data_IF_791439428510
#
_entry.id   IF_791439428510
#
_cell.length_a   1.000
_cell.length_b   1.000
_cell.length_c   1.000
_cell.angle_alpha   90.00
_cell.angle_beta   90.00
_cell.angle_gamma   90.00
#
_symmetry.space_group_name_H-M   'P 1'
#
loop_
_entity.id
_entity.type
_entity.pdbx_description
1 polymer ?
#
# COMPACT_ATOMS: atom_id res chain seq x y z
N UNK A 1 -30.16 -3.97 -13.55
CA UNK A 1 -29.88 -2.87 -12.54
C UNK A 1 -28.89 -3.47 -11.92
N UNK A 2 -27.47 -2.72 -12.39
CA UNK A 2 -26.32 -3.39 -11.75
C UNK A 2 -26.62 -3.30 -9.95
N UNK A 3 -26.35 -3.95 -9.86
CA UNK A 3 -26.02 -3.43 -8.01
C UNK A 3 -24.87 -3.14 -7.21
N UNK A 4 -24.96 -1.92 -6.73
CA UNK A 4 -23.94 -0.64 -6.04
C UNK A 4 -23.23 -1.48 -5.58
N UNK A 5 -22.97 -2.58 -5.51
CA UNK A 5 -21.78 -3.12 -4.54
C UNK A 5 -20.52 -3.42 -5.02
N UNK A 6 -20.56 -3.26 -6.29
CA UNK A 6 -18.99 -3.33 -7.44
C UNK A 6 -18.71 -2.40 -7.98
N UNK A 7 -18.83 -0.99 -7.32
CA UNK A 7 -18.21 0.29 -7.62
C UNK A 7 -16.96 0.07 -6.54
N UNK A 8 -16.13 -0.85 -6.92
CA UNK A 8 -14.63 -0.49 -5.90
C UNK A 8 -14.20 0.65 -6.46
N UNK A 9 -14.03 1.51 -5.92
CA UNK A 9 -13.22 3.13 -5.89
C UNK A 9 -11.67 2.74 -5.86
N UNK A 10 -11.77 1.77 -6.49
CA UNK A 10 -9.91 1.19 -6.71
C UNK A 10 -9.33 1.90 -8.46
N UNK A 11 -10.01 1.69 -9.06
CA UNK A 11 -9.06 2.53 -10.75
C UNK A 11 -9.65 3.50 -10.58
N UNK A 12 -8.80 4.20 -9.87
CA UNK A 12 -8.61 5.85 -10.19
C UNK A 12 -6.98 5.46 -10.76
N UNK A 13 -6.88 5.67 -12.19
CA UNK A 13 -5.61 5.02 -13.29
C UNK A 13 -4.09 5.67 -12.66
N UNK A 14 -4.24 6.96 -11.62
CA UNK A 14 -3.44 7.48 -11.19
C UNK A 14 -2.90 6.62 -9.75
N UNK A 15 -3.89 5.94 -9.18
CA UNK A 15 -2.84 5.45 -7.77
C UNK A 15 -2.95 4.00 -8.07
N UNK A 16 -1.26 3.51 -8.23
CA UNK A 16 -1.24 1.85 -8.44
C UNK A 16 -1.67 1.44 -7.43
N UNK A 17 -2.09 0.42 -7.27
CA UNK A 17 -2.22 -0.73 -5.86
C UNK A 17 -0.90 -1.48 -5.72
N UNK A 18 -0.53 -1.77 -4.72
CA UNK A 18 0.82 -2.77 -4.49
C UNK A 18 0.23 -4.10 -3.93
N UNK A 19 0.83 -5.33 -3.84
CA UNK A 19 1.06 -5.97 -2.86
C UNK A 19 2.28 -6.87 -2.97
N UNK A 20 2.74 -7.09 -1.91
CA UNK A 20 3.99 -7.43 -1.34
C UNK A 20 3.76 -8.79 -0.07
N UNK A 21 4.48 -10.10 -0.54
CA UNK A 21 4.98 -11.47 -0.02
C UNK A 21 5.94 -11.61 0.37
N UNK A 22 6.21 -11.73 1.44
CA UNK A 22 7.93 -12.51 2.05
C UNK A 22 7.52 -13.99 2.39
N UNK A 23 8.27 -14.72 1.86
CA UNK A 23 8.33 -16.20 3.34
C UNK A 23 8.85 -15.83 4.34
N UNK A 24 8.81 -16.66 5.23
CA UNK A 24 8.64 -16.51 6.65
C UNK A 24 9.95 -16.51 7.04
N UNK A 25 10.91 -17.26 6.53
CA UNK A 25 12.10 -17.34 6.50
C UNK A 25 13.37 -16.05 6.20
N UNK A 26 12.64 -15.26 5.62
CA UNK A 26 13.22 -13.65 4.93
C UNK A 26 12.54 -12.95 5.76
N UNK A 27 11.46 -12.91 6.24
CA UNK A 27 10.91 -11.73 7.18
C UNK A 27 11.95 -10.89 8.83
N UNK A 28 11.92 -10.27 8.92
CA UNK A 28 12.91 -9.38 10.27
C UNK A 28 13.90 -8.63 9.52
N UNK A 29 14.63 -8.86 8.29
CA UNK A 29 15.55 -8.61 7.72
C UNK A 29 15.76 -7.46 7.08
N UNK A 30 14.74 -6.72 6.78
CA UNK A 30 14.44 -4.79 6.05
C UNK A 30 14.29 -5.30 4.66
N UNK A 31 14.27 -6.75 4.12
CA UNK A 31 14.09 -7.04 3.01
C UNK A 31 12.85 -6.28 2.24
N UNK A 32 11.52 -6.41 2.98
CA UNK A 32 10.41 -5.73 2.97
C UNK A 32 10.80 -4.06 2.46
N UNK A 33 11.08 -3.35 3.21
CA UNK A 33 11.54 -2.13 2.86
C UNK A 33 12.39 -1.97 2.25
N UNK A 34 12.95 -2.59 1.42
CA UNK A 34 14.06 -2.44 0.57
C UNK A 34 12.95 -2.34 -0.76
N UNK A 35 12.91 -3.53 -0.83
CA UNK A 35 11.67 -3.30 -1.93
C UNK A 35 10.48 -3.03 -2.48
N UNK A 36 10.03 -2.51 -1.22
CA UNK A 36 8.92 -1.19 -0.91
C UNK A 36 9.78 0.15 -1.64
N UNK A 37 10.53 0.75 -1.05
CA UNK A 37 11.67 1.50 -1.09
C UNK A 37 12.12 1.74 -2.90
N UNK A 38 12.44 0.79 -3.80
CA UNK A 38 12.69 0.76 -5.13
C UNK A 38 11.61 0.80 -5.48
N UNK A 39 10.69 0.15 -5.07
CA UNK A 39 9.12 0.43 -5.94
C UNK A 39 8.78 1.80 -5.98
N UNK A 40 8.60 2.68 -5.19
CA UNK A 40 8.24 4.20 -4.56
C UNK A 40 9.45 4.81 -5.62
N UNK A 41 10.47 4.51 -5.90
CA UNK A 41 11.46 5.09 -6.62
C UNK A 41 11.22 4.96 -8.26
N UNK A 42 10.46 3.78 -8.78
CA UNK A 42 10.20 3.00 -10.08
C UNK A 42 8.49 3.90 -10.13
N UNK A 43 7.86 4.03 -9.47
CA UNK A 43 6.75 4.30 -9.26
C UNK A 43 6.65 6.13 -9.78
N UNK A 44 7.28 6.48 -9.09
CA UNK A 44 7.76 8.00 -9.43
C UNK A 44 8.16 8.22 -10.79
N UNK A 45 9.42 7.78 -11.11
CA UNK A 45 9.97 7.82 -12.13
C UNK A 45 8.86 7.70 -13.63
N UNK A 46 7.59 6.91 -13.58
CA UNK A 46 6.46 6.28 -14.29
C UNK A 46 5.71 7.76 -14.02
N UNK A 47 6.09 8.61 -12.98
CA UNK A 47 4.88 10.06 -13.17
C UNK A 47 4.15 9.47 -11.90
N UNK A 48 4.04 8.37 -11.72
CA UNK A 48 2.55 7.99 -10.18
C UNK A 48 3.47 9.47 -8.86
N UNK A 49 2.35 9.85 -8.53
CA UNK A 49 2.29 11.09 -7.44
C UNK A 49 1.76 9.87 -6.55
N UNK A 50 0.83 9.17 -5.91
CA UNK A 50 0.23 8.00 -5.02
C UNK A 50 1.17 6.53 -5.73
N UNK A 51 0.42 5.77 -4.13
CA UNK A 51 0.31 4.78 -4.37
C UNK A 51 -0.49 3.99 -3.56
N UNK A 52 -1.27 3.05 -3.35
CA UNK A 52 -2.30 2.17 -2.62
C UNK A 52 -1.86 0.56 -2.09
N UNK A 53 -2.03 0.33 -1.07
CA UNK A 53 -2.54 -1.31 -1.11
C UNK A 53 -3.32 -1.76 -0.38
N UNK A 54 -3.57 -2.40 0.07
CA UNK A 54 -4.81 -3.76 0.96
C UNK A 54 -3.93 -4.39 1.69
N UNK A 55 -4.42 -4.62 3.31
CA UNK A 55 -3.76 -5.55 3.96
C UNK A 55 -5.29 -5.35 5.31
N UNK A 56 -5.34 -7.31 5.74
CA UNK A 56 -5.46 -7.29 6.72
C UNK A 56 -5.10 -6.64 8.11
N UNK A 57 -6.27 -6.23 8.34
CA UNK A 57 -6.31 -5.64 9.99
C UNK A 57 -4.91 -6.22 10.87
N UNK A 58 -5.18 -7.44 11.11
CA UNK A 58 -4.17 -9.02 11.71
C UNK A 58 -2.72 -8.82 11.42
N UNK A 59 -2.50 -8.22 9.94
CA UNK A 59 -0.97 -8.66 9.60
C UNK A 59 -0.24 -7.75 10.16
N UNK A 60 1.15 -8.58 10.53
CA UNK A 60 2.22 -8.24 11.15
C UNK A 60 2.88 -6.98 10.46
N UNK A 61 2.45 -6.83 8.70
CA UNK A 61 3.16 -5.83 8.27
C UNK A 61 2.66 -4.62 8.04
N UNK A 62 1.51 -4.45 8.60
CA UNK A 62 1.30 -2.85 9.37
C UNK A 62 1.87 -2.00 9.76
N UNK A 63 2.77 -2.71 10.65
CA UNK A 63 4.09 -1.84 11.10
C UNK A 63 4.69 -1.07 10.11
N UNK A 64 5.30 -1.86 9.34
CA UNK A 64 5.91 -1.75 8.16
C UNK A 64 5.35 -0.35 7.10
N UNK A 65 4.71 -0.58 7.08
CA UNK A 65 3.79 0.60 6.05
C UNK A 65 3.57 1.86 6.67
N UNK A 66 3.34 1.78 7.78
CA UNK A 66 3.21 3.14 8.45
C UNK A 66 4.41 3.49 8.78
N UNK A 67 5.44 2.82 8.66
CA UNK A 67 6.58 3.01 8.99
C UNK A 67 7.64 3.73 7.67
N UNK A 68 6.54 3.61 6.63
CA UNK A 68 6.49 3.78 4.87
C UNK A 68 5.84 4.94 5.41
N UNK A 69 5.03 5.57 6.18
CA UNK A 69 4.62 6.97 5.60
C UNK A 69 3.11 6.39 5.01
N UNK A 70 2.82 5.38 4.86
CA UNK A 70 1.33 4.73 4.35
C UNK A 70 0.44 5.43 5.10
N UNK A 71 -0.90 6.02 4.98
CA UNK A 71 -1.63 6.56 6.22
C UNK A 71 -2.96 5.02 5.37
N UNK A 72 -4.22 5.14 6.46
CA UNK A 72 -4.86 4.49 6.37
C UNK A 72 -6.46 5.78 5.85
N UNK A 73 -6.77 5.29 4.52
CA UNK A 73 -7.54 6.04 3.48
C UNK A 73 -9.25 5.18 3.44
N UNK A 74 -9.16 3.96 4.17
CA UNK A 74 -10.44 3.09 4.21
C UNK A 74 -10.37 2.20 5.18
N UNK A 75 -11.34 1.33 5.16
CA UNK A 75 -11.43 -0.59 5.79
C UNK A 75 -13.06 -0.62 5.18
N UNK A 76 -12.27 -2.14 4.94
CA UNK A 76 -14.22 -3.06 4.13
C UNK A 76 -14.20 -4.25 5.69
N UNK A 77 -15.11 -3.92 6.04
CA UNK A 77 -14.95 -5.67 6.56
C UNK A 77 -15.99 -6.51 5.91
N UNK A 78 -15.02 -7.71 5.98
CA UNK A 78 -15.25 -8.90 5.30
C UNK A 78 -16.28 -9.64 6.42
N UNK A 79 -16.65 -10.82 6.05
CA UNK A 79 -17.40 -11.72 6.92
C UNK A 79 -16.66 -12.27 8.11
N UNK A 80 -15.02 -12.24 7.80
CA UNK A 80 -14.59 -12.48 9.05
C UNK A 80 -13.34 -11.85 9.15
N UNK A 81 -12.83 -11.04 8.26
CA UNK A 81 -11.36 -10.06 8.93
C UNK A 81 -12.07 -8.63 7.99
N UNK A 82 -11.45 -7.88 8.76
CA UNK A 82 -11.34 -6.38 8.20
C UNK A 82 -10.08 -5.74 7.14
N UNK A 83 -10.22 -5.59 6.19
CA UNK A 83 -9.13 -4.83 5.49
C UNK A 83 -9.06 -3.96 5.31
N UNK A 84 -7.88 -3.12 5.44
CA UNK A 84 -7.52 -2.00 5.44
C UNK A 84 -7.16 -0.95 4.54
N UNK A 85 -7.55 -0.21 3.35
CA UNK A 85 -6.99 0.12 2.66
C UNK A 85 -5.88 1.20 2.86
N UNK A 86 -4.88 1.56 2.54
CA UNK A 86 -3.64 2.66 3.11
C UNK A 86 -3.40 3.33 1.27
N UNK A 87 -2.72 4.61 1.90
CA UNK A 87 -2.43 5.24 0.74
C UNK A 87 -1.02 6.09 1.19
N UNK A 88 -0.23 6.35 -0.26
CA UNK A 88 1.03 7.19 0.70
C UNK A 88 1.09 8.03 -0.70
N UNK A 89 1.82 8.78 -0.28
CA UNK A 89 2.08 10.37 -1.06
C UNK A 89 3.80 9.79 -1.62
N UNK A 90 3.87 9.86 -3.01
CA UNK A 90 5.07 9.56 -3.74
C UNK A 90 5.46 11.15 -4.27
N UNK A 91 4.96 12.23 -4.23
CA UNK A 91 5.19 13.61 -3.94
C UNK A 91 6.28 13.91 -3.05
N UNK A 92 7.64 14.11 -2.84
CA UNK A 92 8.51 13.57 -2.47
C UNK A 92 8.38 14.88 -0.70
N UNK A 93 9.28 13.68 0.18
CA UNK A 93 10.08 15.03 0.91
C UNK A 93 11.44 14.82 0.44
N UNK A 94 11.87 15.91 -0.38
CA UNK A 94 12.97 16.72 -0.79
C UNK A 94 13.62 16.85 -0.05
N UNK A 95 14.56 15.94 0.92
CA UNK A 95 15.28 16.13 2.15
C UNK A 95 16.62 15.41 1.87
N UNK A 96 17.42 15.81 1.97
CA UNK A 96 17.93 17.30 1.97
C UNK A 96 20.12 16.35 2.31
N UNK A 97 21.14 17.34 1.00
CA UNK A 97 22.41 17.06 1.47
C UNK A 97 22.61 15.70 1.01
#
# INVERSE_FOLDING_TARGET
>A
MDSPANRMDGDDDKTPSLALALVPGVRGHGIGTALMKRMFEELKKRGYETVSLSVQKSNPAMHLYDRLGFVQVGSVMGETEEEIVMKRSLRGETEQL
#
